data_IF_678817209587
#
_entry.id   IF_678817209587
#
_cell.length_a   1.000
_cell.length_b   1.000
_cell.length_c   1.000
_cell.angle_alpha   90.00
_cell.angle_beta   90.00
_cell.angle_gamma   90.00
#
_symmetry.space_group_name_H-M   'P 1'
#
loop_
_entity.id
_entity.type
_entity.pdbx_description
1 polymer ?
#
# COMPACT_ATOMS: atom_id res chain seq x y z
N UNK A 1 -15.72 5.54 32.92
CA UNK A 1 -14.60 5.47 33.46
C UNK A 1 -13.44 6.23 33.29
N UNK A 2 -13.28 7.42 34.04
CA UNK A 2 -12.53 8.58 33.39
C UNK A 2 -10.99 7.71 33.00
N UNK A 3 -10.70 8.44 31.72
CA UNK A 3 -9.38 8.35 30.52
C UNK A 3 -8.22 9.13 31.16
N UNK A 4 -8.49 9.65 32.60
CA UNK A 4 -7.43 10.74 33.11
C UNK A 4 -6.47 10.36 34.10
N UNK A 5 -5.94 9.20 34.05
CA UNK A 5 -4.98 8.43 34.97
C UNK A 5 -4.07 7.76 34.72
N UNK A 6 -3.84 8.49 33.63
CA UNK A 6 -2.00 7.85 33.18
C UNK A 6 -1.01 8.63 34.03
N UNK A 7 -1.07 8.40 35.31
CA UNK A 7 -0.06 8.78 36.50
C UNK A 7 1.25 9.39 35.39
N UNK A 8 1.34 10.60 36.73
CA UNK A 8 2.87 11.57 36.41
C UNK A 8 4.13 10.29 36.17
N UNK A 9 4.07 9.26 37.01
CA UNK A 9 4.53 8.19 37.10
C UNK A 9 4.81 7.58 35.91
N UNK A 10 3.87 7.44 35.07
CA UNK A 10 4.06 6.51 33.76
C UNK A 10 5.10 7.14 32.27
N UNK A 11 4.25 8.69 32.43
CA UNK A 11 5.05 9.51 31.84
C UNK A 11 6.74 9.78 32.05
N UNK A 12 6.99 10.32 33.22
CA UNK A 12 8.32 10.12 33.56
C UNK A 12 9.25 9.14 33.60
N UNK A 13 8.70 7.53 33.39
CA UNK A 13 9.02 6.86 33.40
C UNK A 13 9.30 5.78 31.72
N UNK A 14 8.77 6.34 31.05
CA UNK A 14 8.21 5.73 28.92
C UNK A 14 8.81 6.86 28.44
N UNK A 15 8.75 8.33 28.90
CA UNK A 15 9.27 9.42 27.76
C UNK A 15 10.81 8.48 27.58
N UNK A 16 11.37 8.70 28.74
CA UNK A 16 13.19 8.19 28.58
C UNK A 16 13.49 7.33 27.62
N UNK A 17 12.35 6.32 27.40
CA UNK A 17 12.50 4.81 26.47
C UNK A 17 11.91 5.45 25.15
N UNK A 18 11.22 6.07 25.15
CA UNK A 18 11.25 6.71 23.62
C UNK A 18 12.32 6.75 22.54
N UNK A 19 12.23 7.30 21.80
CA UNK A 19 13.17 7.83 20.89
C UNK A 19 12.07 8.28 19.00
N UNK A 20 12.65 9.55 18.65
CA UNK A 20 12.31 9.79 17.52
C UNK A 20 12.20 9.17 16.59
N UNK A 21 11.64 8.94 15.55
CA UNK A 21 10.89 8.16 14.36
C UNK A 21 10.14 8.36 13.44
N UNK A 22 9.36 7.75 12.39
CA UNK A 22 8.28 7.76 11.77
C UNK A 22 7.10 7.99 12.19
N UNK A 23 6.93 8.13 13.90
CA UNK A 23 5.76 8.43 14.37
C UNK A 23 5.69 8.94 15.64
N UNK A 24 7.02 9.36 16.33
CA UNK A 24 7.21 10.34 17.44
C UNK A 24 8.02 11.43 16.86
N UNK A 25 7.53 12.47 17.60
CA UNK A 25 8.60 13.88 17.35
C UNK A 25 8.44 14.49 18.50
N UNK A 26 9.38 14.99 19.45
CA UNK A 26 9.63 15.92 20.61
C UNK A 26 10.73 16.93 20.27
N UNK A 27 10.26 17.73 20.72
CA UNK A 27 9.96 19.14 20.61
C UNK A 27 10.10 20.14 21.91
N UNK A 28 11.53 20.78 22.25
CA UNK A 28 11.48 21.60 23.52
C UNK A 28 10.00 22.52 23.84
N UNK A 29 9.73 23.41 22.79
CA UNK A 29 8.88 24.45 22.56
C UNK A 29 9.07 25.16 24.06
N UNK A 30 10.24 25.45 24.20
CA UNK A 30 10.09 26.98 25.18
C UNK A 30 10.40 28.37 24.90
N UNK A 31 9.11 29.01 25.00
CA UNK A 31 8.81 30.21 24.79
C UNK A 31 7.85 30.32 23.49
N UNK A 32 7.01 29.33 23.27
CA UNK A 32 6.13 29.15 21.97
C UNK A 32 6.40 28.00 21.08
N UNK A 33 5.23 27.98 20.00
CA UNK A 33 4.91 27.03 19.56
C UNK A 33 6.43 27.15 17.94
N UNK A 34 7.31 25.70 18.12
CA UNK A 34 8.16 26.06 17.04
C UNK A 34 7.72 26.03 15.71
N UNK A 35 8.62 26.74 14.70
CA UNK A 35 8.33 26.76 13.37
C UNK A 35 8.04 25.51 13.00
N UNK A 36 9.08 24.75 13.05
CA UNK A 36 8.86 23.42 11.84
C UNK A 36 7.83 22.03 12.79
N UNK A 37 6.94 22.91 13.81
CA UNK A 37 5.75 21.82 13.73
C UNK A 37 4.85 21.54 12.78
N UNK A 38 4.66 22.69 12.32
CA UNK A 38 3.91 22.58 10.65
C UNK A 38 4.07 21.61 9.91
N UNK A 39 5.83 21.66 9.74
CA UNK A 39 6.12 20.57 8.98
C UNK A 39 6.14 19.29 9.08
N UNK A 40 6.77 18.45 10.70
CA UNK A 40 5.80 17.99 10.84
C UNK A 40 4.43 17.34 11.41
N UNK A 41 3.27 17.88 11.50
CA UNK A 41 1.79 18.48 11.27
C UNK A 41 1.75 17.49 10.25
N UNK A 42 2.12 18.30 8.96
CA UNK A 42 2.14 18.20 7.11
C UNK A 42 2.52 16.28 7.15
N UNK A 43 3.87 16.47 7.32
CA UNK A 43 4.49 15.10 7.01
C UNK A 43 3.39 13.34 7.80
N UNK A 44 3.23 14.11 8.99
CA UNK A 44 2.50 13.12 9.88
C UNK A 44 1.29 12.27 9.15
N UNK A 45 0.76 13.57 8.83
CA UNK A 45 -1.00 13.81 8.01
C UNK A 45 -1.08 13.00 7.08
N UNK A 46 0.63 13.18 5.83
CA UNK A 46 0.35 12.90 4.72
C UNK A 46 1.26 11.15 4.87
N UNK A 47 1.36 10.65 6.11
CA UNK A 47 1.99 9.40 5.85
C UNK A 47 1.20 8.86 6.80
N UNK A 48 1.72 7.88 7.58
CA UNK A 48 0.95 7.02 8.91
C UNK A 48 0.22 7.55 10.09
N UNK A 49 0.45 9.08 10.35
CA UNK A 49 0.15 9.70 11.40
C UNK A 49 1.36 10.03 12.23
N UNK A 50 1.22 10.20 13.60
CA UNK A 50 2.45 10.16 14.51
C UNK A 50 1.91 11.11 15.90
N UNK A 51 3.03 11.11 16.90
CA UNK A 51 2.48 11.45 18.12
C UNK A 51 3.76 13.10 18.21
N UNK A 52 3.23 14.04 18.59
CA UNK A 52 3.90 15.09 18.72
C UNK A 52 4.22 15.14 20.39
N UNK A 53 5.78 15.77 21.08
CA UNK A 53 5.38 15.94 22.17
C UNK A 53 5.86 17.55 22.39
N UNK A 54 5.22 18.38 22.78
CA UNK A 54 5.82 19.72 23.53
C UNK A 54 6.43 19.34 24.66
N UNK A 55 7.61 20.02 25.16
CA UNK A 55 7.97 19.99 26.58
C UNK A 55 8.98 19.01 26.62
N UNK A 56 9.63 18.26 25.53
CA UNK A 56 10.34 17.28 25.74
C UNK A 56 11.82 17.39 24.75
N UNK A 57 13.18 17.20 25.25
CA UNK A 57 14.05 17.16 24.12
C UNK A 57 14.61 15.83 24.43
N UNK A 58 15.67 15.70 23.30
CA UNK A 58 16.51 14.81 22.81
C UNK A 58 17.97 14.90 23.71
N UNK A 59 18.52 13.64 24.21
CA UNK A 59 19.49 13.78 24.36
C UNK A 59 20.62 13.35 23.07
N UNK A 60 22.12 12.98 23.68
CA UNK A 60 23.13 12.86 22.48
C UNK A 60 22.85 11.49 22.19
N UNK A 61 22.30 10.60 23.40
CA UNK A 61 21.98 9.11 22.99
C UNK A 61 20.29 9.31 22.60
N UNK A 62 19.86 9.78 22.13
CA UNK A 62 18.69 9.93 21.23
C UNK A 62 17.73 9.09 22.75
N UNK A 63 18.25 9.59 23.85
CA UNK A 63 16.58 9.13 24.64
C UNK A 63 16.37 10.51 25.04
N UNK A 64 15.17 10.25 25.09
CA UNK A 64 14.17 11.58 25.93
C UNK A 64 13.87 12.18 27.03
N UNK A 65 13.96 13.20 27.29
CA UNK A 65 13.99 13.44 28.42
C UNK A 65 12.54 15.00 28.43
N UNK A 66 11.86 14.96 29.87
CA UNK A 66 11.00 15.96 30.19
C UNK A 66 11.16 16.98 30.23
N UNK A 67 11.27 18.32 29.73
CA UNK A 67 11.78 19.81 30.31
C UNK A 67 10.42 21.24 30.73
N UNK A 68 9.57 20.01 30.15
CA UNK A 68 8.31 21.13 30.30
C UNK A 68 7.98 22.36 29.36
N UNK A 69 6.57 22.28 29.49
CA UNK A 69 6.82 24.14 28.52
C UNK A 69 6.10 25.09 29.71
N UNK A 70 6.28 26.56 29.29
CA UNK A 70 6.02 27.21 30.44
C UNK A 70 4.44 27.86 30.57
N UNK A 71 3.71 27.57 30.01
CA UNK A 71 2.49 27.74 29.78
C UNK A 71 1.51 27.00 28.64
N UNK A 72 1.44 25.89 29.22
CA UNK A 72 0.89 24.51 28.10
C UNK A 72 -0.54 25.07 27.98
N UNK A 73 -1.21 25.62 28.49
CA UNK A 73 -3.19 26.11 28.44
C UNK A 73 -3.11 27.24 27.31
N UNK A 74 -2.67 28.29 27.44
CA UNK A 74 -2.01 29.12 26.14
C UNK A 74 -1.20 28.24 25.32
N UNK A 75 -0.09 27.72 25.36
CA UNK A 75 -0.08 26.70 24.09
C UNK A 75 -0.67 26.15 23.12
N UNK A 76 -1.74 25.66 24.01
CA UNK A 76 -1.96 24.43 23.41
C UNK A 76 -3.87 25.36 22.48
N UNK A 77 -3.66 26.62 22.96
CA UNK A 77 -5.02 27.64 22.81
C UNK A 77 -3.97 28.56 21.35
N UNK A 78 -2.92 28.72 21.62
CA UNK A 78 -2.28 28.90 20.51
C UNK A 78 -2.19 27.97 18.99
N UNK A 79 -2.03 26.49 19.30
CA UNK A 79 -1.59 25.54 18.49
C UNK A 79 -3.59 25.22 17.75
N UNK A 80 -4.42 25.33 18.11
CA UNK A 80 -5.76 25.54 18.17
C UNK A 80 -6.14 26.85 17.11
N UNK A 81 -5.85 27.74 17.30
CA UNK A 81 -5.97 29.12 16.92
C UNK A 81 -4.97 29.11 14.99
N UNK A 82 -3.65 28.66 15.39
CA UNK A 82 -2.90 28.41 14.42
C UNK A 82 -3.40 27.05 13.12
N UNK A 83 -3.66 26.16 13.96
CA UNK A 83 -3.91 24.82 13.14
C UNK A 83 -6.10 25.20 12.44
N UNK A 84 -6.33 25.90 12.62
CA UNK A 84 -7.60 26.39 11.85
C UNK A 84 -7.51 27.92 11.22
N UNK A 85 -5.98 27.91 11.24
CA UNK A 85 -5.87 29.35 9.71
C UNK A 85 -4.84 28.41 9.05
N UNK A 86 -5.77 29.13 7.41
CA UNK A 86 -5.78 28.16 6.51
C UNK A 86 -4.33 28.80 5.61
N UNK A 87 -3.98 29.82 6.53
CA UNK A 87 -1.95 30.62 6.08
C UNK A 87 -1.26 29.69 6.65
N UNK A 88 -1.94 28.75 7.55
CA UNK A 88 -0.77 27.93 8.24
C UNK A 88 -0.98 26.50 7.85
N UNK A 89 -2.00 25.15 7.09
CA UNK A 89 -2.12 24.55 7.16
C UNK A 89 -3.19 24.42 6.45
N UNK A 90 -3.33 23.31 5.68
CA UNK A 90 -4.42 23.15 4.49
C UNK A 90 -5.53 22.81 5.32
N UNK A 91 -5.49 21.63 6.43
CA UNK A 91 -6.81 21.25 6.61
C UNK A 91 -6.18 20.78 8.02
N UNK A 92 -7.76 20.52 8.81
CA UNK A 92 -7.75 20.10 10.29
C UNK A 92 -7.63 18.72 10.43
N UNK A 93 -6.74 18.14 10.52
CA UNK A 93 -7.15 16.48 10.61
C UNK A 93 -7.20 16.20 12.41
N UNK A 94 -7.24 17.08 13.00
CA UNK A 94 -7.28 16.65 14.43
C UNK A 94 -9.15 16.69 15.45
N UNK A 95 -9.10 15.93 16.01
CA UNK A 95 -10.28 15.84 17.07
C UNK A 95 -9.90 16.98 18.49
N UNK A 96 -11.13 17.38 19.21
CA UNK A 96 -10.73 17.62 20.81
C UNK A 96 -10.05 16.76 21.28
N UNK A 97 -9.78 15.72 21.04
CA UNK A 97 -8.81 14.75 22.03
C UNK A 97 -7.64 14.32 21.64
N UNK A 98 -7.07 14.68 20.41
CA UNK A 98 -5.99 14.49 20.27
C UNK A 98 -4.98 15.69 20.40
N UNK A 99 -5.61 16.68 21.19
CA UNK A 99 -4.16 17.68 21.98
C UNK A 99 -4.72 17.80 23.37
N UNK A 100 -3.54 17.05 23.95
CA UNK A 100 -3.87 16.57 25.75
C UNK A 100 -2.76 17.26 26.61
N UNK A 101 -3.20 18.02 27.76
CA UNK A 101 -1.60 18.50 28.89
C UNK A 101 -1.54 17.20 29.54
N UNK A 102 -0.45 17.16 29.28
CA UNK A 102 -0.03 15.80 30.45
C UNK A 102 1.29 16.90 31.40
N UNK A 103 0.46 16.65 32.62
CA UNK A 103 1.00 17.00 34.14
C UNK A 103 2.19 16.14 34.35
N UNK A 104 3.37 16.67 34.62
CA UNK A 104 4.56 15.72 34.94
C UNK A 104 4.96 16.44 36.16
N UNK A 105 5.68 15.53 37.17
CA UNK A 105 6.56 16.09 38.27
C UNK A 105 8.02 16.84 37.76
N UNK A 106 8.08 16.97 36.63
CA UNK A 106 9.25 17.69 35.66
C UNK A 106 8.84 18.80 34.90
N UNK A 107 7.40 19.41 34.53
CA UNK A 107 6.18 20.09 33.80
C UNK A 107 5.47 19.52 32.94
N UNK A 108 4.76 20.58 32.21
CA UNK A 108 3.90 20.45 31.38
C UNK A 108 4.12 20.01 30.26
N UNK A 109 3.42 18.51 29.88
CA UNK A 109 3.89 18.32 28.42
C UNK A 109 2.68 18.27 27.68
N UNK A 110 2.62 18.82 26.48
CA UNK A 110 1.54 18.69 25.17
C UNK A 110 2.07 17.35 24.47
N UNK A 111 0.77 16.61 24.59
CA UNK A 111 0.68 15.36 23.34
C UNK A 111 -0.31 15.58 22.32
N UNK A 112 0.11 15.63 21.43
CA UNK A 112 -0.73 15.90 19.99
C UNK A 112 -0.69 14.59 19.05
N UNK A 113 -1.80 14.23 18.98
CA UNK A 113 -1.72 12.77 18.51
C UNK A 113 -2.33 13.39 16.99
N UNK A 114 -1.88 13.25 15.83
CA UNK A 114 -1.78 12.98 14.33
C UNK A 114 -2.09 12.34 13.98
N UNK A 115 -3.14 11.80 13.55
CA UNK A 115 -3.92 10.72 12.58
C UNK A 115 -3.36 11.18 11.32
N UNK A 116 -3.20 9.86 10.42
CA UNK A 116 -3.18 10.05 8.40
C UNK A 116 -4.83 11.17 8.26
N UNK A 117 -4.34 11.77 7.49
CA UNK A 117 -5.50 12.33 6.88
C UNK A 117 -6.29 11.30 6.05
N UNK A 118 -7.48 11.77 6.03
CA UNK A 118 -8.40 11.34 5.01
C UNK A 118 -7.90 11.16 3.64
N UNK A 119 -8.06 10.27 3.10
CA UNK A 119 -7.59 10.85 1.17
C UNK A 119 -8.02 11.87 0.73
N UNK A 120 -9.39 12.26 0.54
CA UNK A 120 -9.82 13.49 -0.01
C UNK A 120 -9.52 14.95 1.21
N UNK A 121 -8.63 14.69 2.19
CA UNK A 121 -7.53 15.85 2.72
C UNK A 121 -6.21 15.65 1.96
N UNK A 122 -5.79 14.96 1.66
CA UNK A 122 -4.23 14.57 1.02
C UNK A 122 -4.27 15.38 -0.35
N UNK A 123 -2.90 15.99 -0.56
CA UNK A 123 -1.69 16.74 0.85
C UNK A 123 -2.60 17.66 1.70
N UNK A 124 -1.91 17.46 2.75
CA UNK A 124 -1.88 18.06 3.68
C UNK A 124 -0.32 19.37 4.02
N UNK A 125 -1.05 20.53 3.58
CA UNK A 125 0.22 21.49 3.17
C UNK A 125 0.51 22.76 3.93
N UNK A 126 1.98 22.91 4.43
CA UNK A 126 1.93 24.07 5.00
C UNK A 126 1.80 25.27 4.30
N UNK A 127 1.02 26.52 4.36
CA UNK A 127 1.11 27.87 3.68
C UNK A 127 -0.18 27.81 2.75
N UNK A 128 0.52 28.36 1.66
CA UNK A 128 -0.55 28.25 0.48
C UNK A 128 -0.50 27.24 -0.95
N UNK A 129 0.30 26.82 -0.82
CA UNK A 129 0.58 26.18 -1.79
C UNK A 129 0.93 24.58 -1.87
N UNK A 130 0.11 23.64 -1.84
CA UNK A 130 1.00 22.24 -2.22
C UNK A 130 1.91 21.98 -2.35
N UNK A 131 2.62 22.34 -3.66
CA UNK A 131 3.99 22.26 -3.76
C UNK A 131 4.96 22.34 -3.69
N UNK A 132 5.00 23.22 -2.71
CA UNK A 132 6.22 23.94 -1.47
C UNK A 132 5.79 23.80 -0.47
N UNK A 133 4.89 23.19 0.00
CA UNK A 133 4.30 23.25 1.50
C UNK A 133 3.78 21.44 1.97
N UNK A 134 4.19 20.81 1.16
CA UNK A 134 3.60 19.27 1.27
C UNK A 134 4.93 18.31 1.77
N UNK A 135 4.86 18.15 3.14
CA UNK A 135 5.98 16.78 3.77
C UNK A 135 5.20 15.87 4.06
N UNK A 136 6.56 15.14 3.48
CA UNK A 136 6.13 13.29 4.35
C UNK A 136 7.44 12.94 5.33
N UNK A 137 6.90 11.95 6.17
CA UNK A 137 7.89 11.61 7.04
C UNK A 137 8.63 10.26 6.34
N UNK A 138 10.07 10.64 6.54
CA UNK A 138 11.00 9.40 6.46
C UNK A 138 12.31 9.05 7.52
N UNK A 139 12.15 8.04 8.50
CA UNK A 139 12.65 8.10 9.96
C UNK A 139 12.25 9.08 10.45
N UNK A 140 13.23 9.97 11.15
CA UNK A 140 13.23 10.76 12.18
C UNK A 140 12.96 12.30 11.60
N UNK A 141 13.21 12.28 10.04
CA UNK A 141 13.00 13.79 9.22
C UNK A 141 11.86 14.14 8.99
N UNK A 142 11.51 15.21 8.54
CA UNK A 142 10.59 15.76 7.68
C UNK A 142 10.76 16.38 6.08
N UNK A 143 10.67 16.06 5.38
CA UNK A 143 10.98 15.92 3.65
C UNK A 143 9.89 16.45 3.11
N UNK A 144 10.50 17.79 2.50
CA UNK A 144 9.62 18.18 1.52
C UNK A 144 9.21 17.15 -0.05
N UNK A 145 7.71 17.20 -0.38
CA UNK A 145 7.74 16.67 -1.09
C UNK A 145 7.93 17.12 -2.70
N UNK A 146 8.18 15.99 -3.60
CA UNK A 146 8.79 16.46 -5.08
C UNK A 146 7.62 16.30 -5.89
N UNK A 147 7.29 17.21 -6.64
CA UNK A 147 6.02 17.64 -7.88
C UNK A 147 5.58 16.44 -7.82
N UNK A 148 6.30 15.82 -8.54
CA UNK A 148 5.60 13.85 -9.12
C UNK A 148 4.83 13.37 -7.54
N UNK A 149 5.54 13.63 -6.54
CA UNK A 149 4.95 12.83 -5.44
C UNK A 149 3.11 13.50 -5.31
N UNK A 150 3.72 15.11 -4.95
CA UNK A 150 2.34 16.05 -5.11
C UNK A 150 1.33 16.02 -5.51
N UNK A 151 1.85 15.60 -6.86
CA UNK A 151 0.86 15.50 -8.28
C UNK A 151 0.03 13.88 -8.11
N UNK A 152 0.73 13.24 -7.27
CA UNK A 152 -0.11 11.99 -7.08
C UNK A 152 -0.70 11.89 -6.14
N UNK A 153 -0.36 12.58 -5.10
CA UNK A 153 -1.44 13.02 -4.10
C UNK A 153 -2.58 13.12 -4.44
N UNK A 154 -2.23 14.69 -5.11
CA UNK A 154 -4.14 15.65 -5.80
C UNK A 154 -4.86 14.48 -6.60
N UNK A 155 -4.24 14.05 -7.19
CA UNK A 155 -4.88 12.97 -7.93
C UNK A 155 -5.68 11.71 -7.00
N UNK A 156 -4.98 11.18 -6.19
CA UNK A 156 -5.63 10.11 -5.37
C UNK A 156 -6.72 11.17 -3.99
N UNK A 157 -6.58 12.32 -4.10
CA UNK A 157 -7.62 13.02 -3.08
C UNK A 157 -8.77 13.37 -4.46
N UNK A 158 -8.84 13.00 -5.39
CA UNK A 158 -9.89 13.12 -6.27
C UNK A 158 -11.08 12.50 -5.86
N UNK A 159 -12.38 12.79 -5.90
CA UNK A 159 -13.82 12.34 -5.29
C UNK A 159 -14.13 10.98 -6.39
N UNK A 160 -13.87 11.87 -7.98
CA UNK A 160 -14.64 11.35 -9.32
C UNK A 160 -13.47 10.08 -9.32
N UNK A 161 -13.22 8.61 -9.32
CA UNK A 161 -12.66 7.80 -10.02
C UNK A 161 -11.93 8.22 -11.73
N UNK A 162 -10.85 8.56 -11.47
CA UNK A 162 -9.93 8.95 -12.76
C UNK A 162 -9.76 7.93 -13.86
N UNK A 163 -9.99 6.76 -13.71
CA UNK A 163 -10.15 6.06 -14.65
C UNK A 163 -11.35 5.56 -15.48
N UNK A 164 -12.89 5.97 -15.00
CA UNK A 164 -13.96 6.46 -15.45
C UNK A 164 -13.58 7.47 -16.54
N UNK A 165 -13.02 8.40 -16.39
CA UNK A 165 -12.95 9.95 -17.41
C UNK A 165 -12.87 9.12 -18.95
N UNK A 166 -13.30 9.69 -19.82
CA UNK A 166 -13.49 9.52 -21.06
C UNK A 166 -11.72 10.36 -21.60
N UNK A 167 -11.07 9.47 -22.67
CA UNK A 167 -10.65 9.55 -23.01
C UNK A 167 -10.53 10.31 -24.83
N UNK A 168 -10.17 11.47 -24.49
CA UNK A 168 -10.42 12.37 -26.04
C UNK A 168 -9.77 12.06 -27.00
N UNK A 169 -10.18 11.92 -28.32
CA UNK A 169 -9.56 12.32 -29.59
C UNK A 169 -9.25 10.83 -29.96
N UNK A 170 -10.57 9.70 -28.87
CA UNK A 170 -10.27 8.28 -29.29
C UNK A 170 -12.09 8.02 -29.69
N UNK A 171 -11.92 6.60 -30.71
CA UNK A 171 -13.40 6.25 -30.71
C UNK A 171 -13.31 4.79 -29.99
N UNK A 172 -14.49 4.09 -30.08
CA UNK A 172 -14.62 2.69 -29.70
C UNK A 172 -13.55 1.71 -30.47
N UNK A 173 -12.90 2.25 -31.62
CA UNK A 173 -11.83 1.26 -32.54
C UNK A 173 -10.12 1.55 -31.97
N UNK A 174 -10.31 2.11 -30.77
CA UNK A 174 -9.37 1.94 -29.82
C UNK A 174 -8.64 0.68 -29.11
N UNK A 175 -10.27 0.25 -28.76
CA UNK A 175 -9.98 -0.93 -28.20
C UNK A 175 -9.81 -2.21 -29.26
N UNK A 176 -8.83 -3.49 -28.62
CA UNK A 176 -8.48 -4.32 -29.08
C UNK A 176 -10.20 -5.20 -29.45
N UNK A 177 -10.46 -6.15 -30.83
CA UNK A 177 -11.31 -6.53 -30.87
C UNK A 177 -11.49 -7.71 -30.15
N UNK A 178 -10.58 -8.38 -30.35
CA UNK A 178 -9.89 -9.78 -29.82
C UNK A 178 -10.20 -9.96 -28.64
N UNK A 179 -9.30 -8.85 -28.08
CA UNK A 179 -9.27 -9.32 -26.23
C UNK A 179 -10.72 -8.15 -25.68
N UNK A 180 -11.46 -8.02 -26.29
CA UNK A 180 -13.02 -7.63 -26.04
C UNK A 180 -13.49 -9.10 -26.41
N UNK A 181 -13.89 -9.63 -27.54
CA UNK A 181 -14.55 -10.84 -27.53
C UNK A 181 -13.98 -11.87 -26.77
N UNK A 182 -12.61 -12.38 -26.17
CA UNK A 182 -12.19 -12.95 -25.34
C UNK A 182 -13.06 -12.78 -24.18
N UNK A 183 -12.83 -11.21 -23.59
CA UNK A 183 -13.71 -11.14 -22.25
C UNK A 183 -14.88 -11.57 -22.08
N UNK A 184 -15.63 -11.09 -23.82
CA UNK A 184 -16.98 -11.49 -23.59
C UNK A 184 -17.38 -13.23 -23.32
N UNK A 185 -16.68 -13.56 -23.96
CA UNK A 185 -16.64 -15.10 -23.87
C UNK A 185 -16.77 -15.78 -22.12
N UNK A 186 -15.49 -15.14 -21.37
CA UNK A 186 -15.45 -15.24 -20.34
C UNK A 186 -15.90 -14.51 -19.22
N UNK A 187 -17.12 -13.85 -20.03
CA UNK A 187 -18.73 -12.62 -18.99
C UNK A 187 -19.71 -14.21 -19.56
N UNK A 188 -19.42 -14.36 -20.56
CA UNK A 188 -20.71 -15.53 -20.66
C UNK A 188 -20.66 -16.82 -20.20
N UNK A 189 -19.38 -17.40 -20.17
CA UNK A 189 -19.03 -18.61 -19.56
C UNK A 189 -19.25 -18.96 -17.67
N UNK A 190 -18.90 -17.24 -17.32
CA UNK A 190 -19.23 -17.15 -15.96
C UNK A 190 -20.75 -16.83 -15.26
N UNK A 191 -21.34 -15.99 -16.34
CA UNK A 191 -22.90 -15.59 -16.30
C UNK A 191 -23.33 -15.85 -17.28
N UNK A 192 -24.17 -17.26 -17.64
CA UNK A 192 -24.90 -17.75 -19.00
C UNK A 192 -25.81 -16.73 -18.55
N UNK A 193 -26.29 -16.78 -17.69
CA UNK A 193 -27.84 -15.79 -17.77
C UNK A 193 -28.20 -14.33 -18.05
N UNK A 194 -27.01 -13.96 -17.82
CA UNK A 194 -27.15 -12.42 -17.22
C UNK A 194 -27.35 -12.12 -18.63
N UNK A 195 -28.53 -10.61 -18.59
CA UNK A 195 -28.95 -9.74 -19.81
C UNK A 195 -28.36 -9.24 -20.75
N UNK A 196 -27.13 -8.98 -20.30
CA UNK A 196 -25.54 -8.61 -20.94
C UNK A 196 -25.35 -9.20 -22.12
N UNK A 197 -25.43 -10.44 -22.10
CA UNK A 197 -24.91 -11.41 -22.90
C UNK A 197 -25.04 -11.50 -24.29
N UNK A 198 -26.70 -11.28 -24.61
CA UNK A 198 -27.22 -11.08 -25.78
C UNK A 198 -26.99 -9.31 -26.40
N UNK A 199 -26.11 -8.59 -25.78
CA UNK A 199 -25.86 -7.20 -26.46
C UNK A 199 -25.21 -6.83 -27.20
N UNK A 200 -24.64 -5.99 -27.91
CA UNK A 200 -24.29 -5.50 -29.19
C UNK A 200 -22.72 -5.31 -28.23
N UNK A 201 -21.75 -5.39 -28.98
CA UNK A 201 -20.48 -4.75 -28.38
C UNK A 201 -20.22 -4.01 -27.77
N UNK A 202 -20.87 -3.03 -28.63
CA UNK A 202 -20.86 -1.29 -28.28
C UNK A 202 -21.71 -1.34 -27.16
N UNK A 203 -22.86 -1.85 -27.11
CA UNK A 203 -24.00 -1.91 -25.50
C UNK A 203 -23.34 -2.58 -24.52
N UNK A 204 -22.11 -3.46 -24.88
CA UNK A 204 -21.46 -4.71 -23.39
C UNK A 204 -21.09 -3.73 -22.81
N UNK A 205 -20.00 -2.96 -23.66
CA UNK A 205 -19.03 -2.18 -23.19
C UNK A 205 -19.14 -0.74 -22.87
N UNK A 206 -20.45 -0.07 -23.09
CA UNK A 206 -21.27 1.12 -22.18
C UNK A 206 -21.35 0.06 -20.95
N UNK A 207 -22.18 -0.62 -20.75
CA UNK A 207 -22.72 -1.23 -19.42
C UNK A 207 -21.37 -1.80 -18.64
N UNK A 208 -20.53 -1.71 -19.21
CA UNK A 208 -19.01 -2.48 -18.29
C UNK A 208 -18.19 -1.11 -18.11
N UNK A 209 -18.78 0.23 -18.54
CA UNK A 209 -18.41 1.52 -18.52
C UNK A 209 -16.59 1.26 -19.06
N UNK A 210 -16.53 0.53 -20.19
CA UNK A 210 -15.47 0.25 -20.75
C UNK A 210 -15.23 1.57 -22.08
N UNK A 211 -16.75 1.79 -22.55
CA UNK A 211 -17.01 2.86 -23.35
C UNK A 211 -18.14 4.01 -22.11
N UNK A 212 -18.63 5.08 -22.64
CA UNK A 212 -19.33 6.22 -22.15
C UNK A 212 -19.61 6.84 -23.30
N UNK A 213 -20.82 7.87 -23.52
CA UNK A 213 -20.81 8.77 -24.33
C UNK A 213 -20.82 9.97 -23.69
N UNK A 214 -20.20 10.43 -25.27
CA UNK A 214 -19.91 12.20 -25.11
C UNK A 214 -20.33 12.63 -26.19
N UNK A 215 -21.72 13.47 -25.36
CA UNK A 215 -22.67 14.02 -26.77
C UNK A 215 -23.39 12.59 -27.87
N UNK A 216 -22.74 13.06 -28.71
CA UNK A 216 -23.45 11.90 -30.20
C UNK A 216 -22.26 11.22 -30.51
N UNK A 217 -21.49 10.86 -29.55
CA UNK A 217 -20.24 10.13 -29.82
C UNK A 217 -20.10 8.76 -28.95
N UNK A 218 -19.72 7.65 -29.23
CA UNK A 218 -19.01 6.83 -28.25
C UNK A 218 -17.08 6.75 -27.95
N UNK A 219 -16.98 7.08 -26.56
CA UNK A 219 -15.44 6.85 -26.69
C UNK A 219 -14.79 6.04 -25.59
N UNK A 220 -13.95 5.67 -25.33
CA UNK A 220 -13.30 4.75 -24.27
C UNK A 220 -13.01 5.82 -23.37
N UNK A 221 -13.46 4.79 -22.04
CA UNK A 221 -12.88 5.50 -20.68
C UNK A 221 -11.59 5.23 -20.64
N UNK A 222 -10.93 5.82 -19.28
CA UNK A 222 -9.45 5.64 -19.21
C UNK A 222 -9.11 3.93 -18.93
N UNK A 223 -10.16 3.40 -18.27
CA UNK A 223 -10.71 2.10 -17.71
C UNK A 223 -10.61 0.67 -18.97
N UNK A 224 -11.35 1.42 -19.95
CA UNK A 224 -11.61 0.86 -21.20
C UNK A 224 -10.68 0.73 -21.92
N UNK A 225 -9.63 1.68 -22.10
CA UNK A 225 -8.35 1.58 -22.68
C UNK A 225 -7.20 1.06 -22.00
N UNK A 226 -7.17 0.99 -20.87
CA UNK A 226 -6.47 0.30 -20.55
C UNK A 226 -6.48 -0.95 -20.10
N UNK A 227 -7.77 -1.63 -20.18
CA UNK A 227 -8.31 -2.94 -19.85
C UNK A 227 -8.55 -3.97 -21.44
N UNK A 228 -8.74 -3.30 -22.47
CA UNK A 228 -8.88 -3.18 -23.92
C UNK A 228 -7.91 -2.96 -25.26
N UNK A 229 -7.08 -1.62 -24.36
CA UNK A 229 -6.84 -0.75 -25.97
C UNK A 229 -5.31 -1.53 -25.88
N UNK A 230 -4.69 -1.24 -27.34
CA UNK A 230 -3.73 -1.27 -27.89
C UNK A 230 -2.43 -0.53 -27.11
N UNK A 231 -1.09 -1.27 -27.15
CA UNK A 231 -0.38 -0.44 -25.98
C UNK A 231 0.29 0.85 -26.55
N UNK A 232 0.45 0.91 -28.21
CA UNK A 232 0.63 2.55 -28.26
C UNK A 232 -0.98 3.18 -28.50
N UNK A 233 -1.93 2.86 -27.90
CA UNK A 233 -2.85 4.07 -27.55
C UNK A 233 -2.86 4.07 -26.20
N UNK A 234 -2.67 3.12 -25.59
CA UNK A 234 -2.42 3.04 -23.80
C UNK A 234 -1.28 4.03 -23.95
N UNK A 235 -0.17 4.29 -24.25
CA UNK A 235 0.53 4.81 -23.96
C UNK A 235 0.77 6.41 -24.43
N UNK A 236 -0.30 6.76 -25.52
CA UNK A 236 -0.67 8.08 -25.90
C UNK A 236 -1.27 8.65 -24.82
N UNK A 237 -2.35 7.86 -23.97
CA UNK A 237 -2.81 8.78 -22.71
C UNK A 237 -1.80 8.85 -21.40
N UNK A 238 -1.35 7.26 -21.39
CA UNK A 238 -0.74 6.96 -20.19
C UNK A 238 0.76 6.46 -20.35
N UNK A 239 1.66 8.24 -20.79
CA UNK A 239 2.98 7.86 -21.34
C UNK A 239 3.99 6.97 -20.58
N UNK A 240 3.88 6.71 -19.07
CA UNK A 240 4.78 5.55 -18.47
C UNK A 240 4.35 4.50 -18.30
N UNK A 241 3.01 3.88 -19.22
CA UNK A 241 2.58 2.92 -19.12
C UNK A 241 3.68 1.90 -19.61
N UNK A 242 3.77 0.75 -18.83
CA UNK A 242 4.85 0.02 -19.09
C UNK A 242 4.41 -1.68 -18.01
N UNK A 243 4.26 -2.73 -18.59
CA UNK A 243 3.66 -3.78 -17.82
C UNK A 243 5.13 -5.14 -18.35
N UNK A 244 5.58 -5.42 -17.41
CA UNK A 244 6.48 -6.26 -17.53
C UNK A 244 6.75 -7.88 -16.76
N UNK A 245 6.92 -8.59 -16.98
CA UNK A 245 6.67 -9.87 -16.60
C UNK A 245 7.65 -10.70 -17.04
N UNK A 246 8.36 -11.17 -15.66
CA UNK A 246 10.10 -11.91 -15.33
C UNK A 246 9.78 -13.27 -15.22
N UNK A 247 10.25 -14.76 -15.63
CA UNK A 247 10.60 -15.63 -15.30
C UNK A 247 12.17 -15.16 -14.15
N UNK A 248 12.67 -16.09 -13.35
CA UNK A 248 14.02 -16.01 -13.06
C UNK A 248 14.21 -17.11 -11.92
N UNK A 249 14.61 -18.09 -12.74
CA UNK A 249 14.84 -19.47 -12.07
C UNK A 249 16.16 -19.79 -11.47
N UNK A 250 17.20 -18.99 -11.85
CA UNK A 250 18.60 -19.21 -11.79
C UNK A 250 19.22 -17.87 -11.31
N UNK A 251 19.80 -17.88 -10.45
CA UNK A 251 20.52 -16.27 -9.98
C UNK A 251 21.81 -16.06 -11.39
N UNK A 252 22.14 -16.87 -11.78
CA UNK A 252 23.14 -16.67 -12.84
C UNK A 252 22.20 -16.31 -14.14
N UNK A 253 21.32 -16.26 -14.16
CA UNK A 253 20.67 -15.87 -16.04
C UNK A 253 19.91 -14.38 -15.24
N UNK A 254 19.79 -13.61 -15.97
CA UNK A 254 18.59 -12.83 -15.65
C UNK A 254 17.30 -13.05 -15.85
N UNK A 255 17.15 -13.94 -16.98
CA UNK A 255 15.59 -14.25 -16.85
C UNK A 255 15.78 -15.43 -17.82
N UNK A 256 14.26 -16.42 -17.55
CA UNK A 256 14.25 -17.61 -18.43
C UNK A 256 13.20 -17.44 -19.59
N UNK A 257 12.37 -16.39 -18.94
CA UNK A 257 11.10 -15.80 -19.87
C UNK A 257 10.92 -14.39 -19.28
N UNK A 258 10.35 -13.88 -20.59
CA UNK A 258 10.13 -12.44 -20.31
C UNK A 258 8.94 -12.05 -21.26
N UNK A 259 7.98 -10.94 -21.00
CA UNK A 259 7.54 -9.89 -21.86
C UNK A 259 7.19 -8.77 -21.36
N UNK A 260 6.70 -7.73 -22.49
CA UNK A 260 6.71 -6.62 -21.82
C UNK A 260 5.30 -6.20 -22.62
N UNK A 261 4.93 -5.20 -22.54
CA UNK A 261 3.88 -4.26 -23.17
C UNK A 261 3.94 -3.51 -24.63
N UNK A 262 5.32 -3.29 -24.46
CA UNK A 262 5.78 -2.55 -25.71
C UNK A 262 6.78 -3.60 -26.78
N UNK A 263 6.43 -4.54 -26.84
CA UNK A 263 6.92 -5.83 -27.46
C UNK A 263 6.51 -6.26 -28.59
N UNK A 264 4.82 -5.62 -28.83
CA UNK A 264 3.91 -5.60 -29.88
C UNK A 264 3.71 -7.06 -30.13
N UNK A 265 3.74 -8.10 -29.54
CA UNK A 265 3.76 -9.23 -29.85
C UNK A 265 1.93 -9.83 -29.59
N UNK A 266 1.79 -9.13 -28.73
CA UNK A 266 0.49 -8.74 -27.80
C UNK A 266 -0.24 -7.44 -27.74
N UNK A 267 -1.57 -7.05 -27.55
CA UNK A 267 -2.09 -5.99 -27.29
C UNK A 267 -1.24 -5.22 -26.65
N UNK A 268 -0.56 -5.70 -25.18
CA UNK A 268 -0.32 -4.96 -24.21
C UNK A 268 -1.37 -4.10 -23.24
N UNK A 269 -2.64 -4.81 -23.46
CA UNK A 269 -3.30 -4.46 -22.65
C UNK A 269 -3.19 -5.02 -21.06
N UNK A 270 -4.43 -4.58 -20.30
CA UNK A 270 -4.19 -4.81 -18.93
C UNK A 270 -4.85 -6.87 -18.88
N UNK A 271 -5.80 -6.71 -19.86
CA UNK A 271 -6.74 -7.82 -19.59
C UNK A 271 -6.02 -9.36 -20.10
N UNK A 272 -5.21 -9.06 -21.33
CA UNK A 272 -4.61 -9.75 -21.64
C UNK A 272 -2.94 -10.35 -21.40
N UNK A 273 -2.52 -9.14 -20.68
CA UNK A 273 -1.60 -9.51 -19.53
C UNK A 273 -1.81 -10.38 -18.35
N UNK A 274 -3.21 -10.11 -17.94
CA UNK A 274 -3.57 -10.85 -16.77
C UNK A 274 -3.32 -11.92 -16.83
N UNK A 275 -4.11 -12.43 -17.94
CA UNK A 275 -4.54 -13.66 -18.44
C UNK A 275 -3.07 -14.57 -18.78
N UNK A 276 -2.32 -13.93 -19.58
CA UNK A 276 -0.76 -14.59 -19.63
C UNK A 276 -0.31 -14.71 -18.52
N UNK A 277 0.27 -13.81 -17.44
CA UNK A 277 0.95 -13.92 -15.95
C UNK A 277 0.02 -14.74 -15.23
N UNK A 278 -1.07 -14.75 -15.08
CA UNK A 278 -1.45 -16.05 -14.36
C UNK A 278 -1.43 -17.42 -14.82
N UNK A 279 -1.37 -17.47 -16.26
CA UNK A 279 -1.34 -19.06 -16.84
C UNK A 279 0.04 -18.91 -16.30
N UNK A 280 1.05 -18.57 -16.62
CA UNK A 280 2.34 -18.45 -16.01
C UNK A 280 2.65 -18.81 -14.49
N UNK A 281 2.11 -18.01 -13.55
CA UNK A 281 2.40 -18.24 -12.37
C UNK A 281 1.75 -19.51 -11.93
N UNK A 282 1.03 -20.29 -12.66
CA UNK A 282 0.19 -21.17 -12.28
C UNK A 282 1.00 -22.40 -12.17
N UNK A 283 2.26 -22.71 -12.75
CA UNK A 283 3.26 -23.57 -12.96
C UNK A 283 4.28 -23.61 -11.82
N UNK A 284 4.55 -22.12 -10.72
CA UNK A 284 4.53 -21.86 -9.46
C UNK A 284 4.25 -22.58 -8.52
N UNK A 285 2.39 -22.77 -8.26
CA UNK A 285 1.78 -23.10 -7.37
C UNK A 285 1.96 -24.36 -7.36
N UNK A 286 2.29 -25.18 -5.94
CA UNK A 286 2.19 -26.65 -5.84
C UNK A 286 0.61 -27.16 -6.03
N UNK A 287 0.16 -27.87 -6.67
CA UNK A 287 -1.07 -28.81 -6.67
C UNK A 287 -1.20 -29.93 -5.99
N UNK A 288 -1.45 -30.05 -4.82
CA UNK A 288 -1.49 -31.34 -3.88
C UNK A 288 -3.09 -32.07 -4.97
N UNK A 289 -2.41 -33.35 -4.75
CA UNK A 289 -3.84 -34.39 -5.51
C UNK A 289 -4.69 -33.88 -4.62
N UNK A 290 -6.25 -33.30 -4.68
CA UNK A 290 -7.21 -33.51 -4.00
C UNK A 290 -8.50 -33.73 -4.68
N UNK A 291 -9.41 -33.89 -4.08
CA UNK A 291 -10.75 -34.13 -4.59
C UNK A 291 -11.51 -33.83 -3.70
N UNK A 292 -12.66 -33.16 -4.27
CA UNK A 292 -14.12 -32.74 -4.05
C UNK A 292 -15.10 -34.40 -3.14
N UNK A 293 -15.71 -33.60 -2.65
CA UNK A 293 -17.12 -34.89 -2.27
C UNK A 293 -17.68 -35.97 -3.42
N UNK A 294 -17.60 -35.42 -4.74
CA UNK A 294 -18.03 -35.84 -5.55
C UNK A 294 -16.70 -36.31 -6.56
N UNK A 295 -15.43 -36.73 -5.96
CA UNK A 295 -14.40 -37.49 -6.31
C UNK A 295 -13.75 -36.71 -7.58
N UNK A 296 -14.54 -35.30 -7.68
CA UNK A 296 -13.66 -34.86 -8.95
C UNK A 296 -12.61 -34.53 -8.41
N UNK A 297 -11.40 -34.29 -9.32
CA UNK A 297 -10.09 -33.24 -8.87
C UNK A 297 -10.35 -32.13 -8.82
N UNK A 298 -10.00 -31.35 -7.54
CA UNK A 298 -9.64 -30.42 -7.32
C UNK A 298 -8.39 -28.97 -8.00
N UNK A 299 -9.00 -28.67 -9.56
CA UNK A 299 -7.80 -28.03 -10.36
C UNK A 299 -7.42 -26.32 -9.65
N UNK A 300 -8.29 -25.92 -8.96
CA UNK A 300 -7.95 -24.88 -8.13
C UNK A 300 -8.10 -24.74 -6.62
N UNK A 301 -6.98 -24.17 -6.32
CA UNK A 301 -6.61 -24.04 -4.89
C UNK A 301 -6.54 -23.05 -4.24
N UNK A 302 -6.42 -22.81 -2.82
CA UNK A 302 -6.32 -21.48 -2.11
C UNK A 302 -5.09 -20.41 -2.47
N UNK A 303 -4.27 -21.51 -3.10
CA UNK A 303 -3.12 -20.51 -3.65
C UNK A 303 -3.16 -20.13 -5.13
N UNK A 304 -3.70 -20.48 -6.00
CA UNK A 304 -4.31 -20.58 -6.92
C UNK A 304 -5.38 -19.18 -6.85
N UNK A 305 -5.90 -19.10 -5.82
CA UNK A 305 -6.67 -17.26 -5.88
C UNK A 305 -6.08 -16.75 -5.15
N UNK A 306 -5.02 -17.13 -4.23
CA UNK A 306 -4.28 -16.09 -3.73
C UNK A 306 -3.13 -15.18 -5.28
N UNK A 307 -2.65 -16.16 -5.90
CA UNK A 307 -2.00 -15.60 -6.92
C UNK A 307 -2.97 -14.83 -7.92
N UNK A 308 -4.13 -15.31 -8.44
CA UNK A 308 -5.19 -14.50 -8.99
C UNK A 308 -5.42 -12.78 -8.54
N UNK A 309 -5.71 -13.34 -6.98
CA UNK A 309 -6.35 -12.44 -6.29
C UNK A 309 -4.74 -10.93 -6.39
N UNK A 310 -3.78 -11.65 -6.21
CA UNK A 310 -2.30 -10.36 -6.03
C UNK A 310 -2.33 -9.44 -7.64
N UNK A 311 -2.26 -10.17 -8.68
CA UNK A 311 -2.18 -9.87 -9.55
C UNK A 311 -3.27 -8.94 -10.21
N UNK A 312 -4.30 -9.38 -9.65
CA UNK A 312 -5.70 -8.17 -9.59
C UNK A 312 -5.20 -6.69 -9.10
N UNK A 313 -4.67 -7.26 -7.85
CA UNK A 313 -4.72 -5.98 -7.07
C UNK A 313 -3.40 -5.06 -7.34
N UNK A 314 -2.43 -5.73 -7.85
CA UNK A 314 -1.41 -4.94 -8.47
C UNK A 314 -1.76 -3.95 -9.67
N UNK A 315 -2.90 -4.61 -10.64
CA UNK A 315 -2.90 -3.71 -11.63
C UNK A 315 -3.88 -2.80 -11.34
N UNK A 316 -5.28 -2.96 -10.25
CA UNK A 316 -6.46 -2.23 -10.20
C UNK A 316 -5.81 -1.03 -8.97
N UNK A 317 -4.78 -1.41 -8.12
CA UNK A 317 -4.34 -0.35 -7.92
C UNK A 317 -3.35 0.81 -8.13
N UNK A 318 -2.95 0.12 -9.22
CA UNK A 318 -1.30 0.66 -9.95
C UNK A 318 -1.63 2.39 -10.32
N UNK A 319 -1.13 3.41 -10.12
CA UNK A 319 -1.22 4.75 -10.71
C UNK A 319 -0.45 4.80 -11.92
N UNK A 320 -0.84 4.44 -13.05
CA UNK A 320 -0.34 4.60 -14.69
C UNK A 320 -0.03 5.94 -15.12
N UNK A 321 0.10 6.97 -13.89
CA UNK A 321 0.82 8.36 -14.87
C UNK A 321 1.99 8.44 -14.14
N UNK A 322 2.13 7.94 -13.18
CA UNK A 322 3.72 7.95 -12.56
C UNK A 322 4.82 7.32 -13.90
N UNK A 323 6.04 7.34 -13.36
CA UNK A 323 7.35 6.70 -14.35
C UNK A 323 7.88 5.67 -13.73
N UNK A 324 6.69 4.82 -13.22
CA UNK A 324 7.17 3.71 -12.80
C UNK A 324 6.39 2.37 -13.93
N UNK A 325 6.33 1.27 -13.76
CA UNK A 325 6.15 0.18 -14.71
C UNK A 325 5.50 -0.32 -13.38
N UNK A 326 4.32 -1.75 -14.07
CA UNK A 326 3.70 -2.92 -13.05
C UNK A 326 4.87 -3.96 -13.71
N UNK A 327 5.29 -4.67 -12.50
CA UNK A 327 6.71 -5.84 -12.94
C UNK A 327 5.75 -6.73 -11.95
N UNK A 328 6.25 -7.49 -12.61
CA UNK A 328 5.91 -8.88 -11.99
C UNK A 328 6.89 -9.95 -11.97
N UNK A 329 7.56 -10.66 -10.87
CA UNK A 329 8.81 -11.03 -11.30
C UNK A 329 8.21 -12.91 -10.06
N UNK A 330 8.48 -14.14 -11.55
CA UNK A 330 8.38 -15.37 -10.83
C UNK A 330 9.44 -15.86 -10.59
N UNK A 331 10.27 -16.09 -8.93
CA UNK A 331 11.21 -16.76 -8.77
C UNK A 331 11.37 -18.53 -8.43
N UNK A 332 12.33 -18.81 -8.07
CA UNK A 332 11.93 -20.11 -7.91
C UNK A 332 11.42 -20.51 -6.34
N UNK A 333 11.03 -19.50 -5.67
CA UNK A 333 10.43 -19.90 -4.11
C UNK A 333 9.82 -18.77 -4.13
N UNK A 334 9.23 -17.68 -4.88
CA UNK A 334 9.09 -16.47 -4.64
C UNK A 334 7.61 -15.87 -5.62
N UNK A 335 6.96 -15.36 -5.57
CA UNK A 335 6.24 -13.82 -7.05
C UNK A 335 6.39 -12.90 -5.84
N UNK A 336 7.19 -11.82 -6.59
CA UNK A 336 7.48 -10.61 -6.26
C UNK A 336 6.27 -9.68 -7.44
N UNK A 337 5.25 -8.98 -6.66
CA UNK A 337 4.38 -8.34 -7.49
C UNK A 337 4.90 -6.90 -7.12
N UNK A 338 4.89 -6.02 -8.15
CA UNK A 338 5.24 -4.42 -8.08
C UNK A 338 4.25 -3.27 -8.72
N UNK A 339 3.82 -2.70 -8.27
CA UNK A 339 2.74 -1.80 -9.15
C UNK A 339 3.07 -0.10 -8.46
N UNK A 340 3.38 1.07 -9.10
CA UNK A 340 3.77 2.01 -9.44
C UNK A 340 2.92 2.77 -8.00
N UNK A 341 2.58 3.91 -7.21
CA UNK A 341 1.55 4.84 -6.28
C UNK A 341 2.18 4.19 -4.88
N UNK A 342 1.39 5.08 -3.90
CA UNK A 342 1.92 4.23 -2.79
C UNK A 342 0.17 3.70 -2.53
N UNK A 343 -0.32 3.04 -0.88
CA UNK A 343 -0.81 2.86 -0.25
C UNK A 343 -1.95 4.21 -0.31
N UNK A 344 -3.47 3.94 -0.93
CA UNK A 344 -4.44 4.42 -0.15
C UNK A 344 -5.23 4.75 1.14
N UNK A 345 -4.89 3.60 1.62
CA UNK A 345 -5.19 3.31 2.76
C UNK A 345 -3.65 2.65 3.51
N UNK A 346 -3.89 3.07 5.28
CA UNK A 346 -2.82 2.51 6.00
C UNK A 346 -2.51 1.01 5.58
N UNK A 347 -0.82 1.20 6.36
CA UNK A 347 -0.74 -0.05 6.73
C UNK A 347 -1.56 -1.08 7.24
N UNK A 348 -2.03 -0.51 8.40
CA UNK A 348 -2.55 -1.39 9.62
C UNK A 348 -4.32 -1.74 8.82
N UNK A 349 -4.77 -0.87 8.24
CA UNK A 349 -6.11 -1.35 7.51
C UNK A 349 -5.84 -2.17 6.16
N UNK A 350 -4.64 -2.30 5.37
CA UNK A 350 -4.87 -3.53 4.25
C UNK A 350 -4.18 -4.20 4.99
N UNK A 351 -3.38 -4.55 6.49
CA UNK A 351 -3.39 -5.65 6.86
C UNK A 351 -4.35 -6.71 8.05
N UNK A 352 -5.46 -5.46 8.64
CA UNK A 352 -6.67 -5.93 8.86
C UNK A 352 -7.85 -6.44 8.24
N UNK A 353 -7.52 -5.87 6.88
CA UNK A 353 -8.72 -6.35 5.84
C UNK A 353 -10.36 -5.53 5.88
N UNK A 354 -11.14 -6.05 5.34
CA UNK A 354 -12.32 -5.28 5.27
C UNK A 354 -12.96 -4.07 4.98
N UNK A 355 -11.93 -3.13 4.68
CA UNK A 355 -11.74 -2.11 3.98
C UNK A 355 -10.90 -2.03 2.27
N UNK A 356 -11.53 -1.41 1.78
CA UNK A 356 -10.85 -1.57 -0.20
C UNK A 356 -11.13 0.01 -0.46
N UNK A 357 -10.01 0.58 -0.78
CA UNK A 357 -10.16 1.95 -1.34
C UNK A 357 -9.55 1.42 -2.98
N UNK A 358 -10.12 1.75 -3.84
CA UNK A 358 -9.40 1.19 -5.02
C UNK A 358 -9.03 1.83 -6.01
N UNK A 359 -7.81 2.16 -6.46
CA UNK A 359 -7.40 3.40 -7.31
C UNK A 359 -8.48 3.41 -8.18
N UNK A 360 -8.30 2.38 -9.20
CA UNK A 360 -8.78 2.35 -10.29
C UNK A 360 -10.48 1.48 -10.81
N UNK A 361 -11.39 2.04 -9.80
CA UNK A 361 -12.67 1.11 -9.37
C UNK A 361 -13.53 0.86 -10.69
N UNK A 362 -13.16 1.08 -11.55
CA UNK A 362 -14.12 0.80 -12.97
C UNK A 362 -13.04 -0.31 -13.58
N UNK A 363 -11.97 -0.64 -13.56
CA UNK A 363 -11.10 -1.62 -13.52
C UNK A 363 -11.18 -2.93 -13.17
N UNK A 364 -11.65 -2.79 -11.64
CA UNK A 364 -11.89 -3.86 -10.46
C UNK A 364 -13.19 -4.40 -10.52
N UNK A 365 -14.25 -3.37 -11.30
CA UNK A 365 -15.60 -3.86 -11.86
C UNK A 365 -15.59 -4.31 -12.82
N UNK A 366 -14.69 -4.39 -13.80
CA UNK A 366 -14.16 -5.14 -14.82
C UNK A 366 -13.95 -6.56 -14.54
N UNK A 367 -13.01 -6.82 -13.86
CA UNK A 367 -11.94 -8.35 -13.66
C UNK A 367 -13.25 -8.84 -12.38
N UNK A 368 -14.27 -8.39 -11.85
CA UNK A 368 -15.09 -9.26 -10.79
C UNK A 368 -16.35 -9.42 -11.85
N UNK A 369 -16.35 -8.58 -12.98
CA UNK A 369 -17.71 -9.02 -14.14
C UNK A 369 -17.37 -10.05 -14.37
N UNK A 370 -16.48 -10.79 -14.90
CA UNK A 370 -15.72 -11.86 -15.19
C UNK A 370 -15.11 -13.27 -14.15
N UNK A 371 -15.71 -12.59 -12.62
CA UNK A 371 -15.45 -13.57 -11.47
C UNK A 371 -14.04 -13.59 -11.25
N UNK A 372 -13.12 -12.49 -11.56
CA UNK A 372 -11.40 -12.21 -11.02
C UNK A 372 -11.68 -11.22 -10.16
N UNK A 373 -10.74 -11.38 -9.05
CA UNK A 373 -10.98 -10.21 -7.85
C UNK A 373 -11.96 -10.33 -6.69
N UNK A 374 -12.09 -10.92 -5.47
CA UNK A 374 -13.30 -10.33 -4.53
C UNK A 374 -13.79 -9.66 -4.50
N UNK A 375 -14.51 -9.72 -3.49
CA UNK A 375 -15.26 -8.28 -2.75
C UNK A 375 -15.27 -7.79 -2.12
N UNK A 376 -14.96 -5.99 -1.93
CA UNK A 376 -14.81 -5.89 -0.55
C UNK A 376 -13.53 -5.79 0.26
N UNK A 377 -12.37 -5.44 0.43
CA UNK A 377 -11.13 -5.80 1.29
C UNK A 377 -10.43 -7.02 1.66
N UNK A 378 -11.20 -8.32 0.96
CA UNK A 378 -10.65 -9.73 1.50
C UNK A 378 -9.54 -10.16 0.67
N UNK A 379 -8.90 -9.08 -0.34
CA UNK A 379 -7.93 -9.52 -0.88
C UNK A 379 -6.51 -9.67 -0.16
N UNK A 380 -5.97 -9.45 0.78
CA UNK A 380 -4.88 -9.75 1.73
C UNK A 380 -5.24 -11.11 2.53
N UNK A 381 -6.61 -10.94 2.94
CA UNK A 381 -6.88 -12.46 3.89
C UNK A 381 -7.05 -13.62 2.51
N UNK A 382 -7.38 -13.50 1.65
CA UNK A 382 -7.27 -13.87 0.56
C UNK A 382 -6.22 -14.83 0.19
N UNK A 383 -5.03 -13.88 0.29
CA UNK A 383 -3.27 -14.37 -0.05
C UNK A 383 -2.84 -15.04 1.16
N UNK A 384 -3.01 -14.32 2.15
CA UNK A 384 -2.89 -15.03 3.68
C UNK A 384 -3.74 -16.43 3.72
N UNK A 385 -4.75 -16.71 3.44
CA UNK A 385 -5.31 -18.17 3.91
C UNK A 385 -3.92 -18.86 2.35
N UNK A 386 -4.47 -18.45 1.45
CA UNK A 386 -3.75 -19.12 0.27
C UNK A 386 -2.09 -19.75 0.96
N UNK A 387 -1.33 -18.93 1.24
CA UNK A 387 -0.05 -19.12 1.67
C UNK A 387 -0.26 -20.34 2.98
N UNK A 388 -0.74 -19.55 4.16
CA UNK A 388 -1.53 -21.22 4.74
C UNK A 388 -1.57 -22.29 4.58
N UNK A 389 -2.25 -22.43 3.53
CA UNK A 389 -2.66 -23.71 2.84
C UNK A 389 -1.42 -23.77 2.24
N UNK A 390 -0.57 -23.06 1.27
CA UNK A 390 0.63 -23.83 0.97
C UNK A 390 1.88 -24.24 2.40
N UNK A 391 1.51 -24.00 3.21
CA UNK A 391 1.96 -23.91 4.24
C UNK A 391 3.34 -23.28 4.35
N UNK A 392 3.51 -22.14 3.76
CA UNK A 392 4.52 -20.99 3.50
C UNK A 392 4.47 -20.13 4.52
N UNK A 393 5.45 -18.89 4.01
CA UNK A 393 5.80 -17.48 5.17
C UNK A 393 3.94 -17.27 4.41
N UNK A 394 3.79 -16.32 5.31
CA UNK A 394 2.85 -15.11 5.36
C UNK A 394 3.25 -13.88 3.82
N UNK A 395 2.16 -13.85 3.31
CA UNK A 395 2.55 -12.73 1.95
C UNK A 395 3.16 -11.23 3.24
N UNK A 396 4.46 -11.28 2.31
CA UNK A 396 4.85 -9.09 2.91
C UNK A 396 4.48 -8.58 1.84
N UNK A 397 4.14 -7.25 2.44
CA UNK A 397 3.98 -6.05 2.00
C UNK A 397 5.03 -4.50 2.28
N UNK A 398 5.37 -4.21 1.18
CA UNK A 398 6.92 -3.23 1.37
C UNK A 398 6.28 -1.87 0.86
N UNK A 399 6.18 -0.88 1.30
CA UNK A 399 5.93 0.67 0.69
C UNK A 399 7.38 1.31 -0.18
N UNK A 400 7.52 1.88 -0.66
CA UNK A 400 8.61 2.46 -0.73
C UNK A 400 8.21 4.02 -1.09
N UNK A 401 8.49 4.86 -0.57
CA UNK A 401 8.32 6.54 -0.56
C UNK A 401 9.22 7.12 -2.30
N UNK A 402 9.99 6.91 -2.44
CA UNK A 402 10.81 7.37 -3.34
C UNK A 402 11.62 6.46 -4.41
N UNK A 403 11.05 6.56 -5.65
CA UNK A 403 9.45 6.79 -6.15
C UNK A 403 8.73 5.51 -5.33
N UNK A 404 7.47 6.44 -5.10
CA UNK A 404 6.23 5.55 -4.82
C UNK A 404 5.51 4.39 -5.53
N UNK A 405 5.92 3.13 -5.13
CA UNK A 405 6.15 2.18 -5.47
C UNK A 405 4.98 0.86 -3.87
N UNK A 406 4.54 0.29 -4.07
CA UNK A 406 4.08 -0.84 -3.20
C UNK A 406 4.31 -2.21 -3.88
N UNK A 407 5.10 -2.91 -2.94
CA UNK A 407 5.47 -4.64 -3.40
C UNK A 407 4.53 -5.51 -2.41
N UNK A 408 4.32 -6.75 -3.47
CA UNK A 408 3.75 -7.73 -2.51
C UNK A 408 4.78 -9.03 -3.33
N UNK A 409 4.88 -9.69 -1.65
CA UNK A 409 5.74 -10.96 -2.04
C UNK A 409 4.89 -12.09 -1.70
N UNK A 410 4.64 -13.12 -2.07
CA UNK A 410 4.13 -14.09 -2.39
C UNK A 410 5.04 -15.62 -2.25
N UNK A 411 5.04 -16.55 -1.37
CA UNK A 411 5.87 -17.82 -1.40
C UNK A 411 4.50 -18.90 -1.58
N UNK A 412 4.40 -19.17 -3.00
CA UNK A 412 3.66 -20.39 -3.53
C UNK A 412 3.96 -21.37 -3.22
N UNK A 413 4.79 -22.03 -2.72
CA UNK A 413 5.50 -23.41 -2.23
C UNK A 413 6.15 -23.62 -1.26
N UNK A 414 6.45 -24.55 -0.47
CA UNK A 414 7.53 -24.99 0.26
C UNK A 414 8.92 -25.19 -0.32
N UNK A 415 9.64 -24.77 0.05
CA UNK A 415 11.42 -25.32 -0.60
C UNK A 415 11.99 -26.30 0.55
N UNK A 416 12.06 -27.66 0.34
CA UNK A 416 12.98 -28.58 0.91
C UNK A 416 14.19 -27.94 1.45
N UNK A 417 14.06 -27.82 2.75
CA UNK A 417 15.45 -27.31 3.39
C UNK A 417 14.83 -26.04 4.43
N UNK A 418 13.40 -25.94 4.72
CA UNK A 418 12.88 -24.52 5.16
C UNK A 418 12.11 -25.21 6.37
N UNK A 419 13.05 -25.71 7.89
CA UNK A 419 12.41 -25.89 9.02
C UNK A 419 11.77 -24.48 9.06
N UNK A 420 10.35 -24.93 9.41
CA UNK A 420 9.60 -23.80 10.28
C UNK A 420 10.02 -23.34 11.53
N UNK A 421 10.14 -21.86 11.45
CA UNK A 421 10.06 -20.66 12.38
C UNK A 421 8.35 -20.77 12.58
N UNK A 422 7.89 -21.74 13.16
CA UNK A 422 6.58 -21.39 13.93
C UNK A 422 6.59 -20.94 15.37
N UNK A 423 6.28 -19.78 15.69
CA UNK A 423 6.03 -19.18 17.01
C UNK A 423 5.08 -20.16 17.66
N UNK A 424 5.40 -20.95 17.93
CA UNK A 424 5.14 -21.78 19.27
C UNK A 424 5.84 -21.44 20.75
N UNK A 425 5.12 -21.24 21.24
CA UNK A 425 5.22 -20.92 22.82
C UNK A 425 5.89 -22.36 23.58
N UNK A 426 7.20 -22.17 23.84
CA UNK A 426 7.84 -23.24 24.30
C UNK A 426 7.41 -23.10 26.35
N UNK A 427 7.41 -24.18 26.67
CA UNK A 427 6.83 -23.97 27.87
C UNK A 427 8.60 -24.47 28.63
N UNK A 428 8.96 -23.92 29.65
CA UNK A 428 10.80 -24.53 29.71
C UNK A 428 10.32 -25.81 30.54
N UNK A 429 11.03 -26.29 30.35
CA UNK A 429 12.46 -27.35 30.73
C UNK A 429 13.61 -28.61 30.36
N UNK A 430 14.25 -28.41 30.67
CA UNK A 430 15.34 -29.13 30.80
C UNK A 430 16.57 -29.43 29.84
N UNK A 431 17.90 -29.23 30.58
CA UNK A 431 19.51 -28.80 29.92
C UNK A 431 19.79 -30.14 29.69
N UNK A 432 20.57 -30.54 28.93
CA UNK A 432 21.44 -30.86 28.31
C UNK A 432 22.54 -30.46 27.72
N UNK A 433 24.42 -30.51 27.97
CA UNK A 433 25.55 -30.15 27.92
C UNK A 433 25.72 -30.87 26.01
N UNK A 434 26.83 -29.83 25.63
CA UNK A 434 27.96 -30.41 25.12
C UNK A 434 27.76 -30.34 23.45
N UNK A 435 29.26 -29.26 23.18
CA UNK A 435 29.90 -29.23 22.22
C UNK A 435 30.14 -28.25 21.27
N UNK A 436 31.36 -27.38 21.18
CA UNK A 436 31.62 -25.90 20.50
C UNK A 436 32.00 -26.36 18.68
N UNK A 437 32.62 -25.40 18.24
CA UNK A 437 32.22 -24.65 17.45
C UNK A 437 32.85 -25.04 15.74
N UNK A 438 32.23 -24.83 15.03
CA UNK A 438 32.85 -24.57 13.10
C UNK A 438 31.95 -23.38 12.78
N UNK A 439 33.65 -22.61 12.77
CA UNK A 439 33.13 -21.85 11.54
C UNK A 439 32.53 -22.05 10.40
N UNK A 440 31.79 -21.08 9.80
CA UNK A 440 31.46 -21.28 8.10
C UNK A 440 31.15 -19.64 7.52
N UNK A 441 32.29 -19.39 6.62
CA UNK A 441 31.97 -17.74 6.71
C UNK A 441 31.02 -18.11 5.26
N UNK A 442 29.66 -17.05 5.18
CA UNK A 442 28.92 -16.79 4.14
C UNK A 442 29.15 -15.52 3.69
N UNK A 443 29.92 -15.63 2.06
CA UNK A 443 29.93 -14.22 1.17
C UNK A 443 29.06 -13.64 1.12
N UNK A 444 29.60 -12.11 1.51
CA UNK A 444 28.45 -11.11 1.65
C UNK A 444 28.38 -10.77 -0.07
N UNK A 445 27.27 -10.87 -0.74
CA UNK A 445 26.68 -9.94 -2.50
C UNK A 445 26.97 -8.63 -1.95
N UNK A 446 27.43 -8.33 -2.81
CA UNK A 446 27.29 -6.50 -2.72
C UNK A 446 26.48 -6.32 -4.29
N UNK A 447 24.87 -5.94 -3.49
CA UNK A 447 24.32 -5.37 -4.44
C UNK A 447 24.59 -3.87 -4.45
N UNK A 448 25.21 -3.43 -5.70
CA UNK A 448 25.42 -2.33 -6.15
C UNK A 448 24.00 -1.27 -6.89
N UNK A 449 22.82 -1.06 -6.53
CA UNK A 449 22.34 0.14 -7.24
C UNK A 449 21.96 1.12 -5.86
N UNK A 450 22.38 2.14 -6.34
CA UNK A 450 22.43 3.92 -5.34
C UNK A 450 21.07 4.09 -6.18
N UNK A 451 20.10 3.74 -4.54
CA UNK A 451 18.62 4.65 -4.41
C UNK A 451 18.59 4.46 -2.93
N UNK A 452 18.53 5.75 -2.51
CA UNK A 452 18.69 6.28 -1.30
C UNK A 452 17.30 6.18 -0.91
N UNK A 453 16.12 5.38 -0.97
CA UNK A 453 14.83 5.15 -0.80
C UNK A 453 14.35 4.29 0.02
N UNK A 454 13.68 5.07 1.80
CA UNK A 454 13.55 4.24 2.52
C UNK A 454 12.64 3.53 2.49
N UNK A 455 12.73 1.79 2.75
CA UNK A 455 11.77 0.85 2.43
C UNK A 455 10.92 0.53 4.03
N UNK A 456 9.79 0.43 3.54
CA UNK A 456 8.71 0.30 5.18
C UNK A 456 8.55 -1.19 4.89
N UNK A 457 9.38 -1.97 5.73
CA UNK A 457 8.51 -3.70 5.94
C UNK A 457 7.71 -3.60 6.84
N UNK A 458 6.33 -4.12 6.20
CA UNK A 458 5.33 -4.50 7.15
C UNK A 458 5.41 -5.83 7.56
N UNK A 459 6.02 -6.29 8.22
CA UNK A 459 6.24 -7.79 8.58
C UNK A 459 5.30 -7.97 10.43
N UNK A 460 4.58 -9.14 10.05
CA UNK A 460 3.12 -9.50 11.07
C UNK A 460 4.39 -9.32 12.63
N UNK A 461 5.50 -8.93 13.21
CA UNK A 461 6.34 -8.60 14.04
C UNK A 461 6.46 -7.11 14.72
N UNK A 462 6.33 -6.14 13.75
CA UNK A 462 6.06 -4.69 14.47
C UNK A 462 4.99 -4.52 14.39
N UNK A 463 3.66 -5.03 14.04
CA UNK A 463 2.16 -4.39 14.89
C UNK A 463 1.83 -4.30 16.26
N UNK A 464 2.67 -5.45 17.08
CA UNK A 464 2.44 -5.91 18.07
C UNK A 464 3.01 -4.87 19.46
N UNK A 465 4.07 -4.63 19.11
CA UNK A 465 4.56 -3.10 20.07
C UNK A 465 4.37 -2.15 20.09
N UNK A 466 3.61 -1.29 19.11
CA UNK A 466 3.23 -0.02 18.79
C UNK A 466 1.62 0.18 19.29
N UNK A 467 0.98 -1.02 18.85
CA UNK A 467 -0.59 -1.18 19.09
C UNK A 467 -0.68 -1.28 20.76
N UNK A 468 0.46 -1.88 21.45
CA UNK A 468 -0.06 -1.69 22.74
C UNK A 468 0.20 -0.40 23.40
N UNK A 469 1.18 0.34 22.64
CA UNK A 469 1.46 1.93 23.28
C UNK A 469 0.27 2.51 22.53
N UNK A 470 -0.55 2.37 21.85
CA UNK A 470 -1.90 3.53 21.03
C UNK A 470 -2.68 2.85 21.91
N UNK A 471 -2.84 1.85 22.04
CA UNK A 471 -4.07 0.96 21.79
C UNK A 471 -4.52 1.07 23.49
N UNK A 472 -3.49 1.47 24.51
CA UNK A 472 -3.63 2.14 25.64
C UNK A 472 -4.38 4.05 25.64
N UNK A 473 -4.43 4.49 24.60
CA UNK A 473 -4.51 5.56 25.03
C UNK A 473 -5.92 5.55 24.61
N UNK A 474 -6.60 4.53 23.79
CA UNK A 474 -8.13 4.70 23.20
C UNK A 474 -9.27 3.97 23.81
N UNK A 475 -9.48 4.13 24.97
CA UNK A 475 -10.19 3.34 26.07
C UNK A 475 -10.51 4.16 27.77
#
# INVERSE_FOLDING_TARGET
MDGSEHDDAWWSREVPRMREGNRLEAKRAKGGLPHSLWETYSSFANTEGGLILLGVSEHEDHSLYITGVDDARNMAQDFWNMVHDPSKVSAVVLSDNDVVIRHTSQGDVISIDIPRAARDCIPVYVGQNPMTGSYRRNGDGDYLCDEETVRAMLRDSDLLPLDRTIVEGMGADALNADSVASYRRQFKNRRPGHPWVGLSDEDFLLRIEALRLDGSQVRPTRAGLLMFGEAWRITSEFPYYFLDYREVMDDQERWNDRFTSDDDTWSGNLYDFWGKVVNRLRSAVAHPFQLDADLHRIDDNLMDKAVREAVTNTLVHADYFIRRGTVIIQYYDRIVLSNPGGLRLSSEEVMQGGISDTRNPTLMKMFNLIGIGEKAGSGFDVMREGCLFAGTAAPELEVFDDPGRVQLTLYPRKIAGDSMIAGASAVPGVSADGGGPVDAESPTMRNSEHGTGTVHRIGARGADRLNDMVGTFGK
#
